data_IF_080443158791
#
_entry.id   IF_080443158791
#
_cell.length_a   1.000
_cell.length_b   1.000
_cell.length_c   1.000
_cell.angle_alpha   90.00
_cell.angle_beta   90.00
_cell.angle_gamma   90.00
#
_symmetry.space_group_name_H-M   'P 1'
#
loop_
_entity.id
_entity.type
_entity.pdbx_description
1 polymer ?
#
# COMPACT_ATOMS: atom_id res chain seq x y z
N UNK A 1 31.76 -19.37 -23.71
CA UNK A 1 30.41 -18.64 -22.26
C UNK A 1 29.31 -18.62 -23.01
N UNK A 2 27.43 -18.98 -22.52
CA UNK A 2 26.57 -18.59 -23.43
C UNK A 2 26.47 -16.73 -22.94
N UNK A 3 25.35 -16.17 -24.00
CA UNK A 3 25.58 -14.37 -23.80
C UNK A 3 23.92 -14.55 -22.72
N UNK A 4 23.98 -13.92 -21.95
CA UNK A 4 23.20 -13.80 -21.23
C UNK A 4 21.65 -13.17 -21.92
N UNK A 5 20.14 -13.22 -21.93
CA UNK A 5 19.38 -12.19 -22.42
C UNK A 5 19.47 -11.12 -22.18
N UNK A 6 19.51 -10.47 -23.43
CA UNK A 6 19.13 -9.13 -23.36
C UNK A 6 18.03 -8.38 -22.53
N UNK A 7 18.63 -7.53 -21.61
CA UNK A 7 17.56 -7.21 -20.32
C UNK A 7 16.95 -6.42 -21.71
N UNK A 8 15.38 -6.51 -21.44
CA UNK A 8 14.61 -5.64 -21.79
C UNK A 8 14.81 -4.23 -22.17
N UNK A 9 15.12 -3.22 -23.13
CA UNK A 9 15.49 -2.02 -23.18
C UNK A 9 13.96 -1.10 -22.27
N UNK A 10 14.76 -0.85 -21.02
CA UNK A 10 13.89 0.00 -19.89
C UNK A 10 12.85 1.41 -21.21
N UNK A 11 11.60 1.07 -21.27
CA UNK A 11 10.77 2.18 -21.86
C UNK A 11 10.80 3.66 -21.44
N UNK A 12 10.87 4.56 -22.21
CA UNK A 12 11.16 6.23 -21.46
C UNK A 12 9.70 6.16 -20.75
N UNK A 13 9.92 6.37 -19.40
CA UNK A 13 8.83 6.46 -18.50
C UNK A 13 7.35 7.81 -19.73
N UNK A 14 6.31 7.16 -19.10
CA UNK A 14 5.35 8.28 -19.28
C UNK A 14 5.41 9.16 -19.03
N UNK A 15 5.52 10.40 -19.15
CA UNK A 15 5.21 11.69 -18.21
C UNK A 15 3.87 11.70 -17.38
N UNK A 16 4.12 12.73 -16.24
CA UNK A 16 3.16 12.23 -14.83
C UNK A 16 1.68 12.77 -15.86
N UNK A 17 1.72 13.58 -16.14
CA UNK A 17 0.89 14.01 -17.05
C UNK A 17 -0.17 12.70 -17.50
N UNK A 18 0.30 12.24 -18.50
CA UNK A 18 0.37 11.17 -19.80
C UNK A 18 -0.24 10.08 -18.48
N UNK A 19 1.17 9.63 -17.89
CA UNK A 19 0.59 8.30 -16.91
C UNK A 19 -0.80 8.54 -15.45
N UNK A 20 -1.04 9.89 -15.91
CA UNK A 20 -2.48 10.22 -14.86
C UNK A 20 -3.27 10.07 -15.72
N UNK A 21 -3.59 10.97 -17.04
CA UNK A 21 -4.65 10.59 -17.83
C UNK A 21 -4.81 9.33 -18.11
N UNK A 22 -3.84 7.87 -18.64
CA UNK A 22 -3.74 6.85 -18.71
C UNK A 22 -4.42 6.13 -17.10
N UNK A 23 -3.82 6.56 -16.13
CA UNK A 23 -4.86 5.77 -15.21
C UNK A 23 -6.34 6.13 -14.97
N UNK A 24 -6.67 7.61 -14.98
CA UNK A 24 -7.67 7.86 -15.05
C UNK A 24 -8.94 7.24 -16.27
N UNK A 25 -8.39 7.31 -17.11
CA UNK A 25 -9.08 6.34 -18.15
C UNK A 25 -9.44 4.88 -18.10
N UNK A 26 -8.81 4.25 -17.50
CA UNK A 26 -8.47 2.86 -17.32
C UNK A 26 -9.83 2.53 -16.10
N UNK A 27 -8.88 3.19 -15.29
CA UNK A 27 -9.77 2.84 -13.82
C UNK A 27 -11.01 3.82 -13.39
N UNK A 28 -11.18 4.65 -14.11
CA UNK A 28 -12.62 5.77 -13.88
C UNK A 28 -14.02 4.42 -14.57
N UNK A 29 -13.91 3.70 -15.25
CA UNK A 29 -15.03 2.82 -15.90
C UNK A 29 -15.33 1.64 -15.03
N UNK A 30 -13.84 1.17 -14.52
CA UNK A 30 -13.94 0.14 -13.46
C UNK A 30 -14.64 0.29 -12.07
N UNK A 31 -14.52 1.50 -11.48
CA UNK A 31 -15.03 1.92 -10.38
C UNK A 31 -16.41 1.67 -10.25
N UNK A 32 -17.20 2.30 -11.52
CA UNK A 32 -18.78 1.91 -12.22
C UNK A 32 -19.47 0.69 -12.03
N UNK A 33 -18.46 -0.40 -12.32
CA UNK A 33 -18.70 -2.02 -12.54
C UNK A 33 -18.99 -2.30 -11.60
N UNK A 34 -20.52 -3.19 -11.42
CA UNK A 34 -20.95 -3.67 -10.23
C UNK A 34 -20.28 -5.27 -9.95
N UNK A 35 -19.64 -5.99 -11.22
CA UNK A 35 -19.15 -7.08 -10.65
C UNK A 35 -17.54 -6.36 -10.67
N UNK A 36 -17.14 -6.49 -9.09
CA UNK A 36 -15.76 -6.56 -8.72
C UNK A 36 -14.63 -7.23 -9.14
N UNK A 37 -15.50 -8.51 -9.27
CA UNK A 37 -14.40 -9.69 -9.63
C UNK A 37 -13.96 -9.48 -11.27
N UNK A 38 -14.85 -8.86 -11.98
CA UNK A 38 -14.46 -9.02 -13.63
C UNK A 38 -13.27 -7.41 -13.61
N UNK A 39 -13.85 -6.07 -12.47
CA UNK A 39 -13.22 -5.47 -12.33
C UNK A 39 -12.00 -5.56 -11.95
N UNK A 40 -11.80 -6.08 -10.97
CA UNK A 40 -10.12 -6.42 -10.53
C UNK A 40 -9.84 -7.22 -11.61
N UNK A 41 -9.96 -8.33 -11.99
CA UNK A 41 -9.10 -9.05 -13.57
C UNK A 41 -8.96 -7.81 -14.49
N UNK A 42 -9.37 -7.03 -14.76
CA UNK A 42 -9.38 -5.80 -15.72
C UNK A 42 -8.21 -4.52 -15.52
N UNK A 43 -8.47 -4.69 -14.26
CA UNK A 43 -7.38 -3.24 -13.53
C UNK A 43 -5.97 -4.11 -13.50
N UNK A 44 -5.97 -5.40 -13.57
CA UNK A 44 -4.50 -6.32 -13.62
C UNK A 44 -4.09 -6.05 -15.02
N UNK A 45 -5.09 -6.55 -15.87
CA UNK A 45 -4.93 -6.29 -17.23
C UNK A 45 -4.22 -5.54 -17.87
N UNK A 46 -5.02 -4.03 -17.88
CA UNK A 46 -4.88 -2.85 -18.22
C UNK A 46 -4.24 -2.10 -17.52
N UNK A 47 -3.44 -2.34 -16.10
CA UNK A 47 -2.70 -1.21 -15.37
C UNK A 47 -0.83 -2.03 -15.44
N UNK A 48 -0.48 -3.15 -15.73
CA UNK A 48 0.59 -3.54 -15.89
C UNK A 48 1.46 -3.13 -17.23
N UNK A 49 0.61 -3.01 -18.08
CA UNK A 49 1.04 -2.64 -19.43
C UNK A 49 1.94 -1.39 -19.54
N UNK A 50 0.51 0.16 -18.65
CA UNK A 50 1.34 0.99 -18.50
C UNK A 50 2.55 1.37 -18.20
N UNK A 51 3.32 0.31 -17.19
CA UNK A 51 4.54 0.89 -16.18
C UNK A 51 4.65 1.99 -15.37
N UNK A 52 3.01 2.24 -14.98
CA UNK A 52 2.99 3.52 -13.88
C UNK A 52 3.38 2.65 -12.46
N UNK A 53 4.08 3.26 -11.62
CA UNK A 53 4.24 3.41 -10.34
C UNK A 53 3.29 3.16 -9.60
N UNK A 54 3.00 2.37 -8.72
CA UNK A 54 1.73 1.69 -7.27
C UNK A 54 1.70 3.14 -6.71
N UNK A 55 2.70 4.24 -6.50
CA UNK A 55 2.47 5.50 -5.45
C UNK A 55 1.67 6.66 -6.60
N UNK A 56 1.95 6.62 -7.75
CA UNK A 56 1.30 7.02 -8.84
C UNK A 56 -0.09 6.94 -8.86
N UNK A 57 -0.27 5.38 -8.83
CA UNK A 57 -1.60 4.84 -9.31
C UNK A 57 -2.56 5.57 -8.25
N UNK A 58 -2.09 5.32 -6.68
CA UNK A 58 -2.76 5.54 -5.19
C UNK A 58 -3.08 6.89 -5.55
N UNK A 59 -2.13 7.81 -6.08
CA UNK A 59 -2.27 9.27 -5.90
C UNK A 59 -3.60 9.60 -6.56
N UNK A 60 -3.29 9.30 -7.90
CA UNK A 60 -4.68 9.68 -8.70
C UNK A 60 -5.98 9.00 -8.47
N UNK A 61 -5.77 7.59 -7.81
CA UNK A 61 -7.33 7.42 -7.71
C UNK A 61 -7.94 7.56 -5.96
N UNK A 62 -6.77 8.11 -5.15
CA UNK A 62 -7.35 8.78 -4.41
C UNK A 62 -8.49 9.61 -4.23
N UNK A 63 -7.97 10.47 -5.52
CA UNK A 63 -9.04 11.76 -5.61
C UNK A 63 -10.27 11.21 -7.06
N UNK A 64 -10.32 10.42 -7.78
CA UNK A 64 -11.19 10.13 -8.28
C UNK A 64 -12.76 9.90 -7.06
N UNK A 65 -14.20 10.39 -8.46
CA UNK A 65 -15.68 10.32 -7.61
C UNK A 65 -15.43 8.64 -7.55
N UNK A 66 -16.31 8.60 -6.24
CA UNK A 66 -17.13 7.24 -6.20
C UNK A 66 -18.46 7.22 -5.94
N UNK A 67 -19.24 6.57 -7.22
CA UNK A 67 -20.68 6.53 -7.06
C UNK A 67 -20.97 5.54 -6.08
N UNK A 68 -20.72 4.46 -5.66
CA UNK A 68 -20.97 3.17 -5.20
C UNK A 68 -19.92 3.23 -4.04
N UNK A 69 -19.89 3.81 -2.65
CA UNK A 69 -18.24 3.20 -1.54
C UNK A 69 -18.94 1.89 -1.71
N UNK A 70 -19.62 1.11 -1.37
CA UNK A 70 -20.20 -0.46 -1.23
C UNK A 70 -19.09 -1.28 -2.11
N UNK A 71 -19.31 -0.60 -3.24
CA UNK A 71 -18.86 -1.99 -4.51
C UNK A 71 -17.57 -0.74 -4.38
N UNK A 72 -17.19 0.26 -4.47
CA UNK A 72 -15.98 0.66 -4.30
C UNK A 72 -14.84 -0.08 -3.18
N UNK A 73 -15.31 -0.30 -1.90
CA UNK A 73 -14.83 -0.84 -0.93
C UNK A 73 -14.73 -2.41 -0.60
N UNK A 74 -15.41 -3.23 -1.84
CA UNK A 74 -15.69 -4.68 -2.07
C UNK A 74 -14.24 -4.49 -3.58
N UNK A 75 -13.93 -3.89 -3.79
CA UNK A 75 -13.81 -3.77 -5.07
C UNK A 75 -11.74 -3.55 -4.35
N UNK A 76 -11.84 -2.40 -3.77
CA UNK A 76 -10.51 -2.31 -2.73
C UNK A 76 -10.28 -3.61 -2.44
N UNK A 77 -11.36 -4.32 -1.35
CA UNK A 77 -10.69 -5.54 -0.76
C UNK A 77 -10.24 -6.78 -1.69
N UNK A 78 -11.07 -6.85 -3.10
CA UNK A 78 -10.38 -7.89 -3.95
C UNK A 78 -9.18 -7.92 -4.70
N UNK A 79 -8.90 -6.47 -4.54
CA UNK A 79 -7.46 -6.25 -5.14
C UNK A 79 -6.58 -6.32 -4.39
N UNK A 80 -6.54 -5.61 -2.89
CA UNK A 80 -5.42 -5.97 -1.98
C UNK A 80 -5.40 -7.59 -1.41
N UNK A 81 -6.40 -8.14 -1.48
CA UNK A 81 -6.41 -9.67 -1.12
C UNK A 81 -5.92 -10.66 -2.11
N UNK A 82 -6.48 -10.46 -3.10
CA UNK A 82 -5.81 -11.29 -4.74
C UNK A 82 -4.86 -10.46 -5.61
N UNK A 83 -4.59 -9.63 -5.73
CA UNK A 83 -3.97 -8.69 -6.77
C UNK A 83 -1.90 -9.03 -6.76
N UNK A 84 -1.76 -9.12 -8.07
CA UNK A 84 -0.73 -9.71 -8.39
C UNK A 84 0.30 -9.34 -9.21
N UNK A 85 -0.50 -7.74 -9.10
CA UNK A 85 0.43 -6.98 -9.68
C UNK A 85 0.70 -5.02 -9.17
N UNK A 86 1.77 -4.70 -8.37
CA UNK A 86 1.51 -3.48 -7.27
C UNK A 86 0.99 -2.35 -7.82
N UNK A 87 0.34 -2.28 -8.86
CA UNK A 87 -0.32 -1.02 -9.89
C UNK A 87 -1.61 -1.13 -9.28
N UNK A 88 -2.47 -2.58 -9.50
CA UNK A 88 -3.97 -2.51 -8.87
C UNK A 88 -4.07 -3.00 -8.05
N UNK A 89 -2.91 -3.33 -7.14
CA UNK A 89 -2.91 -3.37 -5.44
C UNK A 89 -3.37 -2.03 -4.77
N UNK A 90 -2.29 -0.94 -5.35
CA UNK A 90 -2.01 0.39 -5.10
C UNK A 90 -3.49 1.05 -5.64
N UNK A 91 -4.37 0.79 -6.14
CA UNK A 91 -5.46 1.22 -6.41
C UNK A 91 -6.87 0.64 -5.41
N UNK A 92 -6.39 -0.44 -4.84
CA UNK A 92 -7.13 -1.29 -3.91
C UNK A 92 -6.94 -0.47 -2.60
N UNK A 93 -5.51 -0.55 -2.33
CA UNK A 93 -4.97 0.34 -1.22
C UNK A 93 -6.05 2.01 -1.24
N UNK A 94 -5.74 2.80 -2.07
CA UNK A 94 -6.16 4.17 -2.44
C UNK A 94 -7.60 4.19 -1.99
N UNK A 95 -8.74 2.83 -2.23
CA UNK A 95 -9.64 2.99 -2.14
C UNK A 95 -9.87 2.19 -0.42
N UNK A 96 -9.48 1.91 -0.09
CA UNK A 96 -9.33 1.07 1.46
C UNK A 96 -8.93 2.67 2.31
N UNK A 97 -7.81 3.11 1.67
CA UNK A 97 -7.64 4.67 2.55
C UNK A 97 -8.25 5.57 2.47
N UNK A 98 -9.38 5.12 1.99
CA UNK A 98 -10.54 5.93 1.71
C UNK A 98 -11.85 5.13 2.44
N UNK A 99 -12.25 4.22 2.68
CA UNK A 99 -13.64 3.42 2.60
C UNK A 99 -13.23 2.41 4.06
N UNK A 100 -11.80 1.89 4.21
CA UNK A 100 -11.62 0.56 4.71
C UNK A 100 -11.90 1.17 6.29
N UNK A 101 -12.01 -0.35 7.33
CA UNK A 101 -12.18 -0.13 8.79
C UNK A 101 -11.32 -0.96 9.06
N UNK A 102 -11.37 -1.26 10.41
CA UNK A 102 -10.69 -1.88 11.11
C UNK A 102 -10.48 -3.23 10.80
N UNK A 103 -11.28 -4.10 10.04
CA UNK A 103 -10.81 -5.34 9.44
C UNK A 103 -10.38 -5.17 8.53
N UNK A 104 -9.86 -4.22 7.38
CA UNK A 104 -8.74 -4.39 7.04
C UNK A 104 -7.31 -3.61 7.49
N UNK A 105 -7.17 -3.46 8.92
CA UNK A 105 -5.37 -3.47 8.96
C UNK A 105 -4.82 -4.88 8.76
N UNK A 106 -5.05 -6.40 9.16
CA UNK A 106 -4.11 -6.75 8.83
C UNK A 106 -3.95 -7.31 6.95
N UNK A 107 -4.67 -6.63 6.49
CA UNK A 107 -4.31 -6.79 5.14
C UNK A 107 -3.34 -5.73 4.85
N UNK A 108 -3.73 -4.67 5.37
CA UNK A 108 -2.63 -3.25 4.91
C UNK A 108 -1.25 -2.99 5.96
N UNK A 109 -1.57 -3.90 6.82
CA UNK A 109 0.24 -3.78 7.66
C UNK A 109 0.97 -5.34 7.06
N UNK A 110 -0.09 -6.23 6.25
CA UNK A 110 1.15 -6.92 5.64
C UNK A 110 1.12 -6.33 4.12
N UNK A 111 0.55 -5.46 3.59
CA UNK A 111 0.93 -4.77 2.22
C UNK A 111 2.29 -4.36 2.46
N UNK A 112 1.97 -3.09 4.00
CA UNK A 112 3.37 -2.79 3.99
C UNK A 112 4.38 -3.04 4.00
N UNK A 113 4.98 -4.48 4.30
CA UNK A 113 6.62 -5.21 4.43
C UNK A 113 6.69 -5.24 2.97
N UNK A 114 5.74 -4.97 1.94
CA UNK A 114 6.18 -5.21 0.41
C UNK A 114 6.93 -3.67 -0.20
N UNK A 115 7.97 -3.64 -0.35
CA UNK A 115 9.12 -2.61 -0.84
C UNK A 115 8.18 -1.51 -1.91
N UNK A 116 7.33 -2.26 -2.83
CA UNK A 116 6.83 -1.46 -3.55
C UNK A 116 5.33 -0.50 -3.66
N UNK A 117 4.85 -1.64 -2.16
CA UNK A 117 3.89 -1.23 -1.81
C UNK A 117 3.97 -0.40 -0.48
N UNK A 118 4.72 -0.33 0.31
CA UNK A 118 5.27 0.52 1.48
C UNK A 118 4.28 1.77 2.02
N UNK A 119 4.53 2.57 1.02
CA UNK A 119 3.91 3.72 1.08
C UNK A 119 2.91 3.66 0.37
N UNK A 120 2.13 3.68 -0.36
CA UNK A 120 0.84 3.29 -0.50
C UNK A 120 0.17 2.71 0.32
N UNK A 121 0.50 1.58 1.70
CA UNK A 121 -0.04 0.67 2.52
C UNK A 121 0.19 1.39 3.64
N UNK A 122 1.05 2.00 4.24
CA UNK A 122 1.59 3.30 5.18
C UNK A 122 0.20 4.22 5.33
N UNK A 123 0.13 4.86 4.01
CA UNK A 123 -0.42 5.79 3.72
C UNK A 123 -2.31 5.70 3.95
N UNK A 124 -2.31 4.16 3.77
CA UNK A 124 -4.28 3.77 4.05
C UNK A 124 -4.40 3.15 5.27
N UNK A 125 -3.16 2.93 5.94
CA UNK A 125 -3.27 2.47 7.48
C UNK A 125 -3.34 4.07 8.17
N UNK A 126 -2.51 4.76 7.63
CA UNK A 126 -2.89 6.21 8.38
C UNK A 126 -3.92 6.87 8.76
N UNK A 127 -5.11 6.44 7.02
CA UNK A 127 -6.43 6.69 7.06
C UNK A 127 -6.99 5.97 8.32
N UNK A 128 -7.17 4.62 7.88
CA UNK A 128 -8.22 3.74 8.89
C UNK A 128 -7.34 3.61 10.42
N UNK A 129 -6.04 3.86 10.93
CA UNK A 129 -5.71 3.45 12.22
C UNK A 129 -4.66 3.98 12.27
N UNK A 130 -4.00 5.08 12.13
CA UNK A 130 -2.91 6.00 12.94
C UNK A 130 -1.77 5.08 13.88
N UNK A 131 -2.62 4.88 14.70
CA UNK A 131 -1.52 4.02 15.59
C UNK A 131 -0.71 2.71 14.67
N UNK A 132 -1.65 2.10 14.17
CA UNK A 132 -1.38 0.95 13.28
C UNK A 132 -0.33 1.32 12.05
N UNK A 133 -0.72 2.19 11.38
CA UNK A 133 0.49 3.18 10.83
C UNK A 133 1.82 3.54 10.90
N UNK A 134 1.70 4.01 12.60
CA UNK A 134 2.91 3.98 13.03
C UNK A 134 4.14 2.93 13.57
N UNK A 135 3.03 2.29 13.73
CA UNK A 135 4.16 0.26 14.45
C UNK A 135 4.34 0.05 13.04
N UNK A 136 3.99 -0.03 12.00
CA UNK A 136 4.14 -0.33 10.40
C UNK A 136 5.56 0.63 9.76
N UNK A 137 5.53 1.76 10.28
CA UNK A 137 6.31 2.93 9.77
C UNK A 137 7.84 2.54 10.67
N UNK A 138 7.33 2.35 11.68
CA UNK A 138 8.37 1.42 12.69
C UNK A 138 9.37 0.64 12.50
N UNK A 139 8.68 -0.43 12.13
CA UNK A 139 8.87 -1.70 11.95
C UNK A 139 9.71 -1.87 10.14
N UNK A 140 8.92 -1.23 9.42
CA UNK A 140 10.30 -1.07 8.04
C UNK A 140 11.25 -0.53 7.93
N UNK A 141 11.11 1.10 9.10
CA UNK A 141 12.35 2.57 9.14
C UNK A 141 13.26 2.45 10.14
N UNK A 142 13.16 1.13 11.03
CA UNK A 142 14.04 0.58 12.43
C UNK A 142 15.05 -0.37 11.86
N UNK A 143 16.22 -0.05 11.38
CA UNK A 143 17.07 -0.88 11.50
C UNK A 143 17.60 -1.48 12.33
N UNK A 144 17.62 -1.04 13.57
CA UNK A 144 18.43 -1.58 14.72
C UNK A 144 17.55 -2.44 15.29
N UNK A 145 18.08 -3.92 15.05
CA UNK A 145 17.04 -4.97 15.96
C UNK A 145 16.95 -4.76 17.37
N UNK A 146 17.87 -4.34 18.02
CA UNK A 146 17.42 -3.71 19.17
C UNK A 146 16.18 -3.11 19.96
N UNK A 147 15.46 -2.66 18.52
CA UNK A 147 14.19 -1.93 18.54
C UNK A 147 12.88 -2.94 18.17
N UNK A 148 13.27 -4.09 17.91
CA UNK A 148 12.12 -4.85 17.69
C UNK A 148 11.41 -5.27 19.14
N UNK A 149 11.64 -5.83 20.20
CA UNK A 149 11.17 -5.53 21.48
C UNK A 149 10.51 -5.11 21.81
N UNK A 150 10.34 -3.53 21.82
CA UNK A 150 9.78 -2.50 21.92
C UNK A 150 8.49 -2.46 21.31
N UNK A 151 8.60 -2.19 19.32
CA UNK A 151 7.91 -2.60 18.42
C UNK A 151 6.35 -4.05 18.62
N UNK A 152 7.58 -5.38 19.27
CA UNK A 152 6.62 -6.21 19.63
C UNK A 152 5.11 -5.98 20.99
N UNK A 153 5.94 -5.22 22.07
CA UNK A 153 5.06 -4.95 22.92
C UNK A 153 4.22 -3.92 22.87
N UNK A 154 4.69 -3.06 22.09
CA UNK A 154 3.53 -2.00 21.15
C UNK A 154 2.73 -2.45 20.50
N UNK A 155 2.69 -3.43 19.31
CA UNK A 155 2.25 -4.28 18.71
C UNK A 155 1.19 -4.92 19.45
N UNK A 156 1.69 -5.96 20.64
CA UNK A 156 0.48 -6.44 21.60
C UNK A 156 -0.16 -5.50 22.48
N UNK A 157 -0.11 -4.45 22.36
CA UNK A 157 0.02 -3.34 23.75
C UNK A 157 -0.05 -4.30 25.19
N UNK A 158 1.32 -4.48 25.44
CA UNK A 158 1.99 -4.94 26.58
C UNK A 158 2.51 -3.57 27.33
N UNK A 159 2.10 -2.75 28.07
CA UNK A 159 2.12 -1.27 28.18
C UNK A 159 3.23 -1.85 29.73
N UNK A 160 3.11 -3.04 30.36
CA UNK A 160 4.35 -2.75 31.42
C UNK A 160 5.85 -3.78 30.26
N UNK A 161 5.81 -3.97 29.48
CA UNK A 161 7.04 -4.63 28.79
C UNK A 161 7.25 -3.51 28.08
N UNK A 162 6.55 -2.68 27.56
CA UNK A 162 6.80 -1.18 26.61
C UNK A 162 7.54 -0.34 27.79
N UNK A 163 7.07 -0.23 28.81
CA UNK A 163 7.67 0.64 30.03
C UNK A 163 8.77 0.25 30.68
N UNK A 164 8.66 -1.47 30.90
CA UNK A 164 10.66 -1.48 31.20
C UNK A 164 11.25 -1.62 30.48
N UNK A 165 11.36 -1.79 29.09
CA UNK A 165 11.92 -1.65 27.72
C UNK A 165 12.47 -0.25 27.81
N UNK A 166 11.68 0.86 27.67
CA UNK A 166 11.71 2.56 27.70
C UNK A 166 12.58 3.05 29.00
N UNK A 167 12.27 1.85 30.15
CA UNK A 167 13.21 2.29 31.12
C UNK A 167 14.89 2.29 31.11
N UNK A 168 15.33 0.69 30.36
CA UNK A 168 15.91 0.21 30.23
C UNK A 168 16.99 0.72 29.26
N UNK A 169 16.45 1.18 28.50
CA UNK A 169 17.66 1.67 26.73
C UNK A 169 16.79 3.00 26.84
N UNK A 170 17.70 3.81 27.02
CA UNK A 170 17.53 5.40 26.92
C UNK A 170 18.18 5.34 25.19
N UNK A 171 16.55 6.24 24.60
CA UNK A 171 16.80 6.37 23.31
C UNK A 171 17.99 7.49 23.25
N UNK A 172 19.26 7.14 21.98
CA UNK A 172 20.21 7.89 21.81
C UNK A 172 18.75 9.15 20.79
N UNK A 173 18.77 10.13 20.65
CA UNK A 173 18.31 11.38 20.13
C UNK A 173 18.08 10.74 18.46
N UNK A 174 19.52 10.21 17.84
CA UNK A 174 19.40 9.97 16.28
C UNK A 174 18.88 8.21 15.74
N UNK A 175 18.04 7.98 16.89
CA UNK A 175 17.63 6.42 16.96
C UNK A 175 16.40 6.02 16.21
N UNK A 176 15.63 7.57 16.42
CA UNK A 176 14.67 7.30 15.07
C UNK A 176 14.89 8.38 13.93
N UNK A 177 14.86 7.94 13.17
CA UNK A 177 15.75 8.68 11.61
C UNK A 177 14.15 9.45 10.87
#
# INVERSE_FOLDING_TARGET
>A
GYPLPETPASRPGLRWPEARAAVVEVVTPLLADPDTAHAADELHRLLAPLGVQARAVRNVVSGLPLDNEADARALGRRLTRTGTSAPAVAVGLALLGRLGGPEDIPYLDTLSLFRDLTYPALHALTAVDRPAAGLAWLRQYTRAESLHPLIDALTARDDRATRAWLLTHPLDPRTVG
#
